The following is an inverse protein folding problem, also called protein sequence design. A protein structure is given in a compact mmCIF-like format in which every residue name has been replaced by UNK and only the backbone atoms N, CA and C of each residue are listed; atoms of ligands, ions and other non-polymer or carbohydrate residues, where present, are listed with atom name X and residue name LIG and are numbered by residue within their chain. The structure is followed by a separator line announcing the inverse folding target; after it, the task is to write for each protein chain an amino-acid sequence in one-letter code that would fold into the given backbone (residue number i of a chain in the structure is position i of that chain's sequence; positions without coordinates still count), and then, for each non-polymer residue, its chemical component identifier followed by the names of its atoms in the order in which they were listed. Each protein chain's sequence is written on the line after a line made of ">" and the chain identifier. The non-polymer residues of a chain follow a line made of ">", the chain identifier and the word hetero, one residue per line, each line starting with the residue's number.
data_IF_911694232337
#
_entry.id   IF_911694232337
#
_cell.length_a   1.000
_cell.length_b   1.000
_cell.length_c   1.000
_cell.angle_alpha   90.00
_cell.angle_beta   90.00
_cell.angle_gamma   90.00
#
_symmetry.space_group_name_H-M   'P 1'
#
loop_
_entity.id
_entity.type
_entity.pdbx_description
1 polymer ?
#
# COMPACT_ATOMS: atom_id res chain seq x y z
N UNK A 1 1.60 -20.49 23.84
CA UNK A 1 0.37 -20.56 23.06
C UNK A 1 0.84 -21.24 21.64
N UNK A 2 1.80 -21.47 20.84
CA UNK A 2 2.29 -21.90 19.89
C UNK A 2 3.40 -22.37 19.40
N UNK A 3 4.66 -22.43 20.37
CA UNK A 3 6.18 -23.39 20.32
C UNK A 3 5.50 -24.84 20.74
N UNK A 4 4.44 -25.24 21.45
CA UNK A 4 4.26 -26.60 21.47
C UNK A 4 4.18 -27.61 20.29
N UNK A 5 3.03 -27.11 19.00
CA UNK A 5 2.95 -27.64 18.02
C UNK A 5 4.36 -27.83 17.17
N UNK A 6 5.39 -26.91 17.25
CA UNK A 6 6.44 -26.79 16.41
C UNK A 6 6.72 -28.45 16.85
N UNK A 7 6.77 -29.02 17.95
CA UNK A 7 6.91 -30.30 18.56
C UNK A 7 6.53 -31.59 17.79
N UNK A 8 5.40 -31.21 17.18
CA UNK A 8 4.21 -31.96 16.38
C UNK A 8 4.80 -32.17 15.46
N UNK A 9 5.04 -33.41 15.33
CA UNK A 9 5.69 -33.64 13.45
C UNK A 9 4.88 -33.44 12.35
N UNK A 10 3.27 -33.70 12.81
CA UNK A 10 2.44 -33.43 11.67
C UNK A 10 1.82 -31.88 11.92
N UNK A 11 1.90 -31.33 12.59
CA UNK A 11 1.87 -29.68 12.59
C UNK A 11 2.95 -28.74 11.83
N UNK A 12 3.88 -29.09 12.41
CA UNK A 12 5.46 -28.22 12.19
C UNK A 12 5.22 -27.60 10.56
N UNK A 13 4.90 -28.66 9.37
CA UNK A 13 4.91 -28.18 8.18
C UNK A 13 4.05 -27.19 7.95
N UNK A 14 2.63 -27.21 8.06
CA UNK A 14 1.65 -26.53 7.62
C UNK A 14 1.85 -24.91 8.45
N UNK A 15 1.77 -25.09 9.42
CA UNK A 15 2.47 -23.99 11.07
C UNK A 15 3.41 -23.42 10.53
N UNK A 16 4.52 -23.59 9.78
CA UNK A 16 5.65 -22.85 8.94
C UNK A 16 5.33 -22.58 7.77
N UNK A 17 4.88 -22.84 7.08
CA UNK A 17 4.83 -22.19 5.14
C UNK A 17 3.06 -21.19 6.03
N UNK A 18 2.30 -21.36 7.00
CA UNK A 18 1.47 -19.93 7.66
C UNK A 18 1.78 -19.03 8.18
N UNK A 19 3.32 -19.08 8.86
CA UNK A 19 4.09 -18.30 9.38
C UNK A 19 4.91 -17.27 8.61
N UNK A 20 5.56 -17.94 7.51
CA UNK A 20 6.41 -17.39 6.45
C UNK A 20 5.23 -16.38 5.62
N UNK A 21 4.00 -17.17 5.47
CA UNK A 21 3.16 -16.78 4.25
C UNK A 21 2.63 -14.76 5.36
N UNK A 22 1.61 -15.54 6.44
CA UNK A 22 1.92 -14.18 7.33
C UNK A 22 2.98 -12.86 7.52
N UNK A 23 3.78 -13.70 7.66
CA UNK A 23 5.44 -12.61 7.79
C UNK A 23 5.51 -11.70 6.41
N UNK A 24 5.18 -12.61 4.96
CA UNK A 24 5.49 -11.70 4.02
C UNK A 24 3.96 -10.67 3.62
N UNK A 25 3.02 -11.13 4.14
CA UNK A 25 1.49 -9.87 3.88
C UNK A 25 1.85 -9.32 4.79
N UNK A 26 2.34 -9.23 5.94
CA UNK A 26 2.42 -8.11 7.12
C UNK A 26 3.62 -6.80 6.98
N UNK A 27 4.81 -7.29 5.79
CA UNK A 27 5.65 -6.67 5.48
C UNK A 27 4.93 -6.06 4.27
N UNK A 28 4.21 -6.89 2.97
CA UNK A 28 4.11 -5.90 2.48
C UNK A 28 2.49 -5.14 2.80
N UNK A 29 1.68 -5.22 3.14
CA UNK A 29 0.84 -4.19 4.02
C UNK A 29 1.48 -3.18 5.09
N UNK A 30 2.79 -3.33 5.63
CA UNK A 30 3.52 -2.46 6.46
C UNK A 30 4.25 -1.14 5.06
N UNK A 31 4.35 -1.82 4.03
CA UNK A 31 5.11 -1.24 2.59
C UNK A 31 4.32 -0.40 2.25
N UNK A 32 2.93 -0.88 1.87
CA UNK A 32 1.75 0.03 1.45
C UNK A 32 1.31 1.21 2.64
N UNK A 33 1.52 1.36 3.92
CA UNK A 33 1.42 2.29 4.77
C UNK A 33 2.33 3.09 4.86
N UNK A 34 3.58 2.73 4.80
CA UNK A 34 4.47 3.69 4.62
C UNK A 34 5.07 4.95 4.33
N UNK A 35 4.77 6.09 5.08
CA UNK A 35 4.57 7.36 3.88
C UNK A 35 5.98 7.16 3.64
N UNK A 36 5.84 7.52 2.49
CA UNK A 36 7.34 8.31 1.19
C UNK A 36 6.90 9.54 0.90
N UNK A 37 7.21 10.56 2.11
CA UNK A 37 7.32 11.97 1.19
C UNK A 37 8.88 12.64 1.85
N UNK A 38 9.29 13.27 0.42
CA UNK A 38 10.54 13.86 0.02
C UNK A 38 10.08 15.39 0.66
N UNK A 39 10.93 15.65 2.09
CA UNK A 39 10.30 16.55 2.72
C UNK A 39 10.97 18.07 2.32
N UNK A 40 11.58 17.50 1.23
CA UNK A 40 12.63 19.25 0.51
C UNK A 40 11.96 19.34 -0.66
N UNK A 41 11.10 18.86 -1.09
CA UNK A 41 10.75 18.72 -2.80
C UNK A 41 9.49 19.98 -2.54
N UNK A 42 10.08 20.67 -3.13
CA UNK A 42 9.15 22.52 -3.58
C UNK A 42 8.63 22.06 -5.41
N UNK A 43 7.72 22.15 -5.52
CA UNK A 43 7.40 22.38 -7.12
C UNK A 43 7.42 23.33 -7.59
N UNK A 44 8.13 23.18 -8.93
CA UNK A 44 7.61 24.40 -9.72
C UNK A 44 6.46 25.12 -9.68
N UNK A 45 6.55 26.36 -9.20
CA UNK A 45 5.49 27.08 -8.85
C UNK A 45 5.09 27.60 -10.17
N UNK A 46 6.01 28.16 -11.22
CA UNK A 46 5.55 28.90 -12.17
C UNK A 46 5.30 28.25 -13.56
N UNK A 47 5.11 26.52 -13.19
CA UNK A 47 5.01 26.00 -14.16
C UNK A 47 3.10 25.93 -14.54
N UNK A 48 2.40 26.35 -15.87
CA UNK A 48 1.23 26.32 -15.58
C UNK A 48 0.53 24.83 -15.62
N UNK A 49 0.84 23.58 -15.70
CA UNK A 49 1.20 22.29 -15.21
C UNK A 49 1.15 22.15 -14.04
N UNK A 50 1.48 22.87 -13.16
CA UNK A 50 1.85 22.42 -11.34
C UNK A 50 0.31 21.85 -11.55
N UNK A 51 -0.35 20.84 -10.52
CA UNK A 51 -1.23 20.91 -9.72
C UNK A 51 -1.20 21.55 -8.48
N UNK A 52 -1.05 22.63 -8.11
CA UNK A 52 -1.12 23.02 -6.34
C UNK A 52 -2.16 22.09 -5.65
N UNK A 53 -3.68 21.50 -5.81
CA UNK A 53 -4.19 20.57 -5.22
C UNK A 53 -3.68 19.19 -4.58
N UNK A 54 -2.37 18.86 -5.26
CA UNK A 54 -1.94 17.70 -5.28
C UNK A 54 -1.18 17.33 -3.69
N UNK A 55 -1.49 16.77 -2.74
CA UNK A 55 -1.03 16.44 -1.53
C UNK A 55 0.76 16.82 -1.85
N UNK A 56 1.22 16.18 -2.45
CA UNK A 56 3.22 15.52 -2.35
C UNK A 56 3.50 17.19 -3.03
N UNK A 57 2.89 18.09 -3.28
CA UNK A 57 3.13 19.77 -4.20
C UNK A 57 2.73 20.53 -2.83
N UNK A 58 2.00 20.55 -2.44
CA UNK A 58 1.57 21.44 -1.59
C UNK A 58 1.92 21.35 0.22
N UNK A 59 2.20 20.27 0.62
CA UNK A 59 2.86 19.47 1.47
C UNK A 59 3.60 20.35 2.51
N UNK A 60 4.67 20.66 1.74
CA UNK A 60 6.25 21.71 2.10
C UNK A 60 5.85 23.56 1.90
N UNK A 61 4.87 23.35 1.60
CA UNK A 61 4.43 25.36 1.21
C UNK A 61 3.98 25.67 2.37
N UNK A 62 4.15 26.75 2.85
CA UNK A 62 3.96 27.52 4.27
C UNK A 62 2.20 27.91 3.76
N UNK A 63 0.95 27.91 4.66
CA UNK A 63 0.00 28.58 4.35
C UNK A 63 -0.05 29.91 3.57
N UNK A 64 0.65 31.02 3.87
CA UNK A 64 0.55 31.92 2.72
C UNK A 64 0.50 32.09 1.50
N UNK A 65 1.64 31.21 1.44
CA UNK A 65 2.49 30.41 -0.26
C UNK A 65 1.19 29.92 -0.95
N UNK A 66 0.32 28.76 -0.41
CA UNK A 66 -0.69 28.33 -0.35
C UNK A 66 -1.76 28.91 -0.78
N UNK A 67 -2.16 29.83 0.00
CA UNK A 67 -3.03 31.12 -0.36
C UNK A 67 -3.23 31.52 -1.59
N UNK A 68 -1.51 32.18 -1.55
CA UNK A 68 -1.96 33.52 -2.60
C UNK A 68 -1.83 32.56 -3.81
N UNK A 69 -1.27 31.23 -3.93
CA UNK A 69 -1.55 30.28 -5.30
C UNK A 69 -2.80 30.09 -5.77
N UNK A 70 -3.83 29.94 -4.18
CA UNK A 70 -5.08 29.24 -4.94
C UNK A 70 -5.78 30.64 -4.91
N UNK A 71 -5.61 31.84 -4.77
CA UNK A 71 -6.04 32.78 -4.97
C UNK A 71 -5.79 33.21 -6.59
N UNK A 72 -4.19 33.17 -6.91
CA UNK A 72 -4.41 33.03 -8.42
C UNK A 72 -5.46 32.03 -8.80
N UNK A 73 -5.76 30.81 -8.30
CA UNK A 73 -6.49 29.66 -9.32
C UNK A 73 -7.93 29.95 -9.25
N UNK A 74 -8.39 30.68 -8.00
CA UNK A 74 -9.73 31.02 -7.98
C UNK A 74 -10.15 32.24 -8.55
N UNK A 75 -9.31 33.04 -9.20
CA UNK A 75 -9.87 34.04 -10.11
C UNK A 75 -10.03 33.64 -11.87
N UNK A 76 -9.87 32.41 -11.69
CA UNK A 76 -10.34 31.87 -13.01
C UNK A 76 -10.88 30.71 -13.38
N UNK A 77 -12.09 30.56 -13.29
CA UNK A 77 -13.19 29.64 -13.29
C UNK A 77 -12.79 28.34 -14.15
N UNK A 78 -12.36 28.68 -15.25
CA UNK A 78 -11.66 27.57 -15.77
C UNK A 78 -10.55 26.79 -14.97
N UNK A 79 -9.55 27.40 -14.88
CA UNK A 79 -8.23 27.25 -13.83
C UNK A 79 -8.47 25.81 -12.93
N UNK A 80 -9.69 26.66 -12.22
CA UNK A 80 -10.26 25.88 -10.66
C UNK A 80 -10.71 24.49 -11.36
N UNK A 81 -11.41 24.47 -12.60
CA UNK A 81 -12.12 23.08 -12.79
C UNK A 81 -11.01 22.30 -13.18
N UNK A 82 -9.77 22.42 -13.68
CA UNK A 82 -8.79 22.10 -14.41
C UNK A 82 -7.73 21.53 -13.49
N UNK A 83 -7.48 22.11 -12.30
CA UNK A 83 -7.01 21.74 -10.66
C UNK A 83 -7.34 20.59 -10.71
N UNK A 84 -8.77 20.83 -9.80
CA UNK A 84 -9.61 19.91 -9.49
C UNK A 84 -9.78 18.46 -10.38
N UNK A 85 -10.16 18.41 -11.78
CA UNK A 85 -9.93 17.62 -12.52
C UNK A 85 -8.42 16.56 -12.46
N UNK A 86 -7.05 17.26 -12.61
CA UNK A 86 -6.35 17.13 -12.09
C UNK A 86 -5.83 16.28 -10.79
N UNK A 87 -6.46 16.68 -10.08
CA UNK A 87 -6.14 16.25 -8.61
C UNK A 87 -6.53 15.07 -8.67
N UNK A 88 -8.04 14.86 -8.83
CA UNK A 88 -8.48 13.83 -8.85
C UNK A 88 -8.01 12.92 -9.56
N UNK A 89 -7.62 12.51 -10.83
CA UNK A 89 -6.64 11.73 -11.72
C UNK A 89 -5.38 11.65 -11.43
N UNK A 90 -4.63 12.44 -10.11
CA UNK A 90 -3.64 12.37 -9.97
C UNK A 90 -3.29 11.14 -8.78
N UNK A 91 -4.67 11.64 -7.85
CA UNK A 91 -5.15 11.03 -6.74
C UNK A 91 -5.44 9.63 -6.71
N UNK A 92 -5.82 9.37 -7.71
CA UNK A 92 -6.15 7.97 -8.65
C UNK A 92 -5.19 7.06 -8.95
N UNK A 93 -4.37 8.02 -9.68
CA UNK A 93 -2.93 7.09 -10.05
C UNK A 93 -2.17 6.96 -9.32
N UNK A 94 -1.99 7.63 -8.79
CA UNK A 94 -0.90 7.34 -7.34
C UNK A 94 -1.56 6.29 -6.22
N UNK A 95 -2.44 6.35 -5.62
CA UNK A 95 -3.31 5.41 -4.87
C UNK A 95 -3.06 4.15 -6.15
N UNK A 96 -3.60 3.69 -7.33
CA UNK A 96 -3.34 3.17 -7.94
C UNK A 96 -1.77 1.90 -8.51
N UNK A 97 -0.77 2.87 -8.50
CA UNK A 97 0.48 2.38 -9.05
C UNK A 97 1.53 2.60 -7.52
N UNK A 98 1.18 3.52 -6.55
CA UNK A 98 2.06 3.48 -5.37
C UNK A 98 1.26 2.29 -4.37
N UNK A 99 0.52 2.58 -3.85
CA UNK A 99 -0.14 1.97 -2.33
C UNK A 99 -1.15 0.51 -2.82
N UNK A 100 -1.71 0.37 -3.95
CA UNK A 100 -2.49 -0.43 -4.27
C UNK A 100 -1.59 -2.08 -4.29
N UNK A 101 -0.32 -1.99 -5.35
CA UNK A 101 0.58 -2.84 -5.38
C UNK A 101 0.49 -3.41 -4.49
N UNK A 102 1.38 -3.07 -3.17
CA UNK A 102 1.31 -3.68 -2.10
C UNK A 102 0.27 -4.37 -1.77
N UNK A 103 -0.99 -3.73 -1.37
CA UNK A 103 -2.03 -4.46 -1.11
C UNK A 103 -2.48 -5.72 -2.04
N UNK A 104 -2.43 -5.70 -3.35
CA UNK A 104 -2.49 -6.80 -3.65
C UNK A 104 -1.51 -7.66 -3.34
N UNK A 105 -0.10 -7.25 -3.05
CA UNK A 105 0.98 -8.54 -3.00
C UNK A 105 0.91 -9.05 -1.54
N UNK A 106 0.04 -8.23 -0.29
CA UNK A 106 -0.14 -8.81 0.65
C UNK A 106 -1.42 -10.17 0.88
N UNK A 107 -2.47 -9.35 -0.68
CA UNK A 107 -3.68 -10.53 -0.45
C UNK A 107 -3.11 -12.03 -1.15
N UNK A 108 -2.37 -11.57 -1.85
CA UNK A 108 -1.81 -12.65 -3.06
C UNK A 108 -0.85 -13.81 -1.65
N UNK A 109 0.01 -13.14 -1.52
CA UNK A 109 0.79 -13.85 0.10
C UNK A 109 0.10 -14.66 0.90
N UNK A 110 -1.12 -13.49 1.42
CA UNK A 110 -1.63 -14.54 2.22
C UNK A 110 -2.65 -15.53 2.01
N UNK A 111 -3.42 -15.03 0.89
CA UNK A 111 -4.92 -16.13 0.42
C UNK A 111 -3.86 -17.50 -0.35
N UNK A 112 -2.95 -17.43 -1.02
CA UNK A 112 -2.13 -18.51 -1.79
C UNK A 112 -1.02 -19.65 -0.24
N UNK A 113 -0.43 -18.81 0.68
CA UNK A 113 0.14 -19.43 1.54
C UNK A 113 -1.26 -19.49 3.30
N UNK A 114 -1.92 -19.40 2.96
CA UNK A 114 -3.61 -20.36 3.43
C UNK A 114 -3.64 -21.21 3.23
N UNK A 115 -4.03 -21.21 1.87
CA UNK A 115 -4.26 -22.43 0.75
C UNK A 115 -3.04 -23.60 0.85
N UNK A 116 -1.65 -23.30 0.56
CA UNK A 116 -0.89 -24.16 0.98
C UNK A 116 -0.37 -24.64 2.52
N UNK A 117 -0.69 -24.06 3.21
CA UNK A 117 -0.81 -24.27 4.48
C UNK A 117 -1.90 -25.36 4.67
N UNK A 118 -2.87 -25.53 4.39
CA UNK A 118 -4.00 -25.68 4.87
C UNK A 118 -3.69 -27.53 3.78
N UNK A 119 -3.61 -27.23 2.61
CA UNK A 119 -2.94 -28.50 1.67
C UNK A 119 -2.01 -29.23 1.91
N UNK A 120 -0.64 -28.80 2.58
CA UNK A 120 0.68 -29.42 3.81
C UNK A 120 -0.63 -30.20 4.40
N UNK A 121 -1.12 -29.23 5.35
CA UNK A 121 -1.70 -30.33 7.02
C UNK A 121 -2.67 -31.49 5.82
N UNK A 122 -3.57 -31.45 4.90
CA UNK A 122 -4.48 -32.42 4.89
C UNK A 122 -3.44 -33.53 4.09
N UNK A 123 -2.33 -32.74 2.97
CA UNK A 123 -1.36 -34.49 2.88
C UNK A 123 -0.84 -34.51 3.75
N UNK A 124 -0.25 -34.50 5.02
CA UNK A 124 0.51 -34.81 5.92
C UNK A 124 -0.49 -35.89 6.96
N UNK A 125 -1.85 -35.57 7.15
CA UNK A 125 -3.05 -35.84 8.08
C UNK A 125 -3.07 -37.58 7.01
N UNK A 126 -3.39 -37.32 5.84
CA UNK A 126 -3.40 -38.72 4.35
C UNK A 126 -2.12 -39.70 5.05
N UNK A 127 -1.30 -39.06 4.97
CA UNK A 127 -0.05 -39.71 4.78
C UNK A 127 0.02 -40.44 5.96
N UNK A 128 -0.25 -40.02 7.32
CA UNK A 128 -0.19 -40.31 8.56
C UNK A 128 -1.03 -41.81 8.51
N UNK A 129 -2.41 -41.18 8.20
CA UNK A 129 -3.40 -42.32 8.26
C UNK A 129 -3.50 -43.46 7.35
N UNK A 130 -2.40 -43.38 6.10
CA UNK A 130 -2.03 -44.48 5.62
C UNK A 130 -0.49 -45.10 6.21
N UNK A 131 -0.38 -44.96 6.72
CA UNK A 131 0.49 -45.85 8.01
C UNK A 131 0.41 -46.17 9.28
#
# INVERSE_FOLDING_TARGET
>A
FSIGHLSDPYLRWPVLVLIVSCLATVVSAAYAVMPKLNKGFRPDLDRPDCNILFFGNFMNLEYEEFARLMEGVMNDSSRVYEVQVREVYELGVFLGRRKYVYVRLAYVFFIAGLLVSAAVFAGVEIFAAAR
#
